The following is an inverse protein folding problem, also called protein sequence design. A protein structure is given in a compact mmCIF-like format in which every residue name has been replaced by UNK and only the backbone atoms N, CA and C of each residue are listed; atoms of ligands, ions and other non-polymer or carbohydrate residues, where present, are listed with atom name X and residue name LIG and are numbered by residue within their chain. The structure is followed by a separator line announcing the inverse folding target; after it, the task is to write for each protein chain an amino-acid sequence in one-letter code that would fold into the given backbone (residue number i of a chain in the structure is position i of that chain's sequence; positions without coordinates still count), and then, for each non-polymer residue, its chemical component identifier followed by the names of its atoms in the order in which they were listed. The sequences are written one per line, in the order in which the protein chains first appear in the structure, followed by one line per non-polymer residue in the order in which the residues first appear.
data_IF_599661324022
#
_entry.id   IF_599661324022
#
_cell.length_a   1.000
_cell.length_b   1.000
_cell.length_c   1.000
_cell.angle_alpha   90.00
_cell.angle_beta   90.00
_cell.angle_gamma   90.00
#
_symmetry.space_group_name_H-M   'P 1'
#
loop_
_entity.id
_entity.type
_entity.pdbx_description
1 polymer ?
#
# COMPACT_ATOMS: atom_id res chain seq x y z
N UNK A 1 8.34 -12.00 6.48
CA UNK A 1 9.06 -12.79 6.75
C UNK A 1 8.42 -13.66 7.92
N UNK A 2 8.04 -13.18 8.92
CA UNK A 2 7.76 -13.22 10.49
C UNK A 2 6.33 -14.11 10.97
N UNK A 3 5.58 -14.22 9.59
CA UNK A 3 4.71 -15.39 9.76
C UNK A 3 4.58 -16.60 9.50
N UNK A 4 5.67 -16.39 8.30
CA UNK A 4 6.10 -17.60 7.47
C UNK A 4 6.77 -18.16 8.74
N UNK A 5 7.86 -18.07 8.99
CA UNK A 5 8.67 -18.36 10.14
C UNK A 5 7.94 -18.98 11.23
N UNK A 6 6.60 -18.32 12.05
CA UNK A 6 6.03 -18.69 12.78
C UNK A 6 5.33 -19.78 12.36
N UNK A 7 4.91 -20.11 11.04
CA UNK A 7 4.51 -21.02 10.54
C UNK A 7 5.37 -22.43 10.16
N UNK A 8 6.25 -22.70 10.83
CA UNK A 8 7.59 -23.50 11.14
C UNK A 8 8.14 -23.66 9.84
N UNK A 9 8.68 -22.78 9.31
CA UNK A 9 9.29 -22.33 8.01
C UNK A 9 11.01 -22.14 8.27
N UNK A 10 11.65 -22.45 7.39
CA UNK A 10 13.22 -22.10 7.91
C UNK A 10 12.88 -20.35 7.55
N UNK A 11 14.12 -19.63 7.86
CA UNK A 11 14.38 -18.38 8.03
C UNK A 11 14.94 -18.28 6.54
N UNK A 12 15.44 -18.96 5.89
CA UNK A 12 16.31 -19.31 3.97
C UNK A 12 14.90 -18.96 3.55
N UNK A 13 14.02 -19.89 3.84
CA UNK A 13 12.57 -20.24 2.73
C UNK A 13 11.96 -19.23 3.20
N UNK A 14 11.43 -18.39 4.57
CA UNK A 14 10.53 -17.02 4.54
C UNK A 14 11.17 -16.24 3.70
N UNK A 15 12.44 -15.65 3.78
CA UNK A 15 13.04 -14.65 2.56
C UNK A 15 12.71 -14.77 1.40
N UNK A 16 13.08 -16.40 1.11
CA UNK A 16 12.71 -16.36 -0.69
C UNK A 16 10.97 -16.32 -0.96
N UNK A 17 9.71 -16.64 0.14
CA UNK A 17 8.47 -16.17 -0.02
C UNK A 17 8.66 -15.05 -0.32
N UNK A 18 8.81 -14.38 0.71
CA UNK A 18 8.90 -12.52 0.66
C UNK A 18 9.06 -12.36 -0.58
N UNK A 19 10.76 -12.85 -1.04
CA UNK A 19 11.11 -12.04 -2.04
C UNK A 19 10.20 -12.22 -3.20
N UNK A 20 9.53 -13.42 -3.72
CA UNK A 20 8.20 -13.90 -4.53
C UNK A 20 7.05 -13.09 -4.25
N UNK A 21 6.64 -13.06 -2.67
CA UNK A 21 5.73 -11.82 -2.31
C UNK A 21 5.67 -10.51 -3.12
N UNK A 22 6.94 -9.74 -2.67
CA UNK A 22 7.36 -8.69 -3.34
C UNK A 22 7.66 -8.35 -4.44
N UNK A 23 8.62 -9.39 -5.28
CA UNK A 23 8.56 -8.99 -6.49
C UNK A 23 7.38 -9.07 -7.41
N UNK A 24 6.03 -9.64 -6.85
CA UNK A 24 5.07 -9.66 -7.26
C UNK A 24 4.50 -8.02 -7.74
N UNK A 25 5.05 -7.29 -6.77
CA UNK A 25 4.65 -5.78 -7.26
C UNK A 25 5.00 -4.94 -8.10
N UNK A 26 6.46 -5.47 -8.83
CA UNK A 26 6.57 -4.70 -10.20
C UNK A 26 6.18 -5.20 -11.28
N UNK A 27 4.96 -6.23 -12.09
CA UNK A 27 4.17 -6.19 -13.28
C UNK A 27 3.15 -5.40 -12.82
N UNK A 28 2.82 -4.81 -10.58
CA UNK A 28 1.47 -4.10 -10.70
C UNK A 28 2.12 -2.86 -10.62
N UNK A 29 3.15 -2.38 -10.91
CA UNK A 29 3.14 -1.04 -10.65
C UNK A 29 3.30 -0.23 -12.87
N UNK A 30 3.66 -1.46 -13.38
CA UNK A 30 3.57 -1.19 -14.80
C UNK A 30 1.91 -1.56 -15.44
N UNK A 31 1.13 -2.07 -14.66
CA UNK A 31 -0.26 -2.07 -14.97
C UNK A 31 -0.93 -1.05 -14.44
N UNK A 32 -0.95 -0.72 -13.19
CA UNK A 32 -1.09 0.73 -12.63
C UNK A 32 -0.67 2.30 -13.14
N UNK A 33 0.76 1.96 -13.86
CA UNK A 33 0.83 3.32 -14.71
C UNK A 33 0.29 3.38 -15.83
N UNK A 34 -0.18 2.17 -16.47
CA UNK A 34 -1.23 2.04 -17.45
C UNK A 34 -2.59 2.37 -17.17
N UNK A 35 -2.72 2.03 -15.94
CA UNK A 35 -4.14 2.37 -15.67
C UNK A 35 -4.90 3.74 -15.16
N UNK A 36 -3.55 4.32 -14.85
CA UNK A 36 -3.50 6.14 -14.25
C UNK A 36 -4.00 6.85 -15.55
N UNK A 37 -3.08 6.27 -16.70
CA UNK A 37 -3.24 7.25 -18.19
C UNK A 37 -5.03 6.90 -18.60
N UNK A 38 -5.13 5.51 -18.72
CA UNK A 38 -6.58 5.25 -19.34
C UNK A 38 -7.62 5.63 -17.69
N UNK A 39 -7.49 5.19 -16.80
CA UNK A 39 -8.86 5.80 -15.78
C UNK A 39 -9.41 6.93 -15.09
N UNK A 40 -7.76 7.51 -15.02
CA UNK A 40 -7.31 8.71 -13.90
C UNK A 40 -6.89 8.07 -12.82
N UNK A 41 -6.37 9.03 -12.11
CA UNK A 41 -5.59 9.13 -11.04
C UNK A 41 -6.29 8.74 -9.72
N UNK A 42 -7.38 9.29 -9.61
CA UNK A 42 -8.34 8.97 -8.17
C UNK A 42 -8.60 7.45 -7.96
N UNK A 43 -9.58 6.72 -9.25
CA UNK A 43 -9.83 5.95 -9.20
C UNK A 43 -9.15 4.58 -9.33
N UNK A 44 -8.04 4.77 -9.77
CA UNK A 44 -7.29 3.70 -10.09
C UNK A 44 -6.35 3.43 -8.13
N UNK A 45 -6.02 4.32 -7.46
CA UNK A 45 -5.65 4.89 -6.33
C UNK A 45 -6.76 3.65 -5.24
N UNK A 46 -7.98 4.27 -5.55
CA UNK A 46 -8.93 3.81 -4.57
C UNK A 46 -8.84 2.23 -5.04
N UNK A 47 -9.14 2.01 -5.98
CA UNK A 47 -9.21 0.31 -6.31
C UNK A 47 -8.25 -0.88 -6.24
N UNK A 48 -7.05 0.10 -6.24
CA UNK A 48 -5.79 -0.71 -6.28
C UNK A 48 -5.67 -1.07 -4.50
N UNK A 49 -5.92 0.09 -4.02
CA UNK A 49 -5.33 0.03 -2.48
C UNK A 49 -6.57 -0.64 -1.40
N UNK A 50 -7.94 -0.44 -2.01
CA UNK A 50 -8.70 -1.27 -1.65
C UNK A 50 -8.82 -2.56 -1.83
N UNK A 51 -8.44 -3.17 -2.77
CA UNK A 51 -8.38 -4.71 -2.95
C UNK A 51 -6.95 -5.19 -1.72
N UNK A 52 -6.03 -4.43 -1.75
CA UNK A 52 -4.93 -4.48 -1.19
C UNK A 52 -5.17 -4.62 0.28
N UNK A 53 -6.08 -3.72 0.86
CA UNK A 53 -7.19 -3.83 2.08
C UNK A 53 -7.95 -4.94 2.68
N UNK A 54 -8.41 -5.49 1.29
CA UNK A 54 -9.35 -6.77 1.74
C UNK A 54 -8.57 -7.57 1.62
N UNK A 55 -7.31 -7.73 0.68
CA UNK A 55 -6.32 -9.07 0.88
C UNK A 55 -5.37 -8.83 2.21
N UNK A 56 -5.37 -7.90 3.06
CA UNK A 56 -4.84 -7.23 4.48
C UNK A 56 -5.61 -8.22 5.24
N UNK A 57 -6.90 -8.22 5.25
CA UNK A 57 -7.77 -8.57 6.34
C UNK A 57 -8.25 -10.01 6.12
N UNK A 58 -8.48 -10.60 5.00
CA UNK A 58 -8.14 -12.10 4.91
C UNK A 58 -6.90 -12.47 5.29
N UNK A 59 -5.80 -12.10 4.80
CA UNK A 59 -4.53 -12.80 4.89
C UNK A 59 -4.08 -12.79 6.89
N UNK A 60 -4.92 -11.99 7.75
CA UNK A 60 -4.82 -12.40 9.26
C UNK A 60 -5.44 -13.92 9.33
N UNK A 61 -6.34 -14.02 8.37
CA UNK A 61 -7.43 -15.41 8.84
C UNK A 61 -6.59 -16.33 8.27
N UNK A 62 -5.38 -16.80 7.28
CA UNK A 62 -4.22 -17.47 6.79
C UNK A 62 -4.17 -18.32 7.72
N UNK A 63 -4.09 -19.86 7.51
CA UNK A 63 -3.17 -20.78 7.96
C UNK A 63 -2.53 -21.43 8.00
N UNK A 64 -2.80 -21.77 6.54
CA UNK A 64 -1.92 -22.73 4.99
C UNK A 64 -0.67 -21.50 4.38
N UNK A 65 0.46 -22.36 4.43
CA UNK A 65 1.30 -21.37 3.32
C UNK A 65 0.68 -21.21 1.92
N UNK A 66 0.12 -22.28 1.63
CA UNK A 66 -0.56 -21.97 -0.05
C UNK A 66 -1.12 -20.71 -0.42
N UNK A 67 -2.19 -20.33 0.07
CA UNK A 67 -2.95 -19.45 0.73
C UNK A 67 -2.52 -17.85 0.92
N UNK A 68 -1.20 -17.58 1.92
CA UNK A 68 -0.66 -17.18 2.45
C UNK A 68 0.07 -16.26 1.15
N UNK A 69 0.75 -17.22 0.47
CA UNK A 69 1.63 -16.86 -0.73
C UNK A 69 0.51 -16.16 -1.64
N UNK A 70 -0.50 -16.57 -1.83
CA UNK A 70 -1.26 -16.18 -2.94
C UNK A 70 -1.96 -15.01 -2.93
N UNK A 71 -2.20 -14.75 -1.70
CA UNK A 71 -2.78 -13.71 -1.04
C UNK A 71 -2.01 -12.49 -0.72
N UNK A 72 -1.00 -12.52 0.11
CA UNK A 72 0.56 -12.04 -0.19
C UNK A 72 0.82 -11.39 -1.14
N UNK A 73 0.87 -12.14 -2.50
CA UNK A 73 1.01 -11.70 -3.83
C UNK A 73 0.26 -10.49 -4.40
N UNK A 74 -1.11 -11.13 -4.56
CA UNK A 74 -2.06 -10.12 -4.60
C UNK A 74 -2.02 -8.97 -3.67
N UNK A 75 -1.81 -9.12 -2.85
CA UNK A 75 -1.87 -7.77 -1.80
C UNK A 75 -0.59 -6.64 -2.22
N UNK A 76 0.52 -7.84 -2.52
CA UNK A 76 1.55 -7.10 -2.74
C UNK A 76 1.82 -6.20 -4.06
N UNK A 77 0.73 -6.78 -5.28
CA UNK A 77 0.51 -6.38 -6.72
C UNK A 77 -0.16 -5.11 -6.71
N UNK A 78 -1.00 -5.23 -6.08
CA UNK A 78 -2.16 -4.35 -5.57
C UNK A 78 -1.21 -2.89 -4.68
N UNK A 79 -1.33 -3.49 -3.33
CA UNK A 79 -0.55 -2.65 -2.76
C UNK A 79 0.55 -1.75 -2.69
N UNK A 80 1.93 -2.35 -2.78
CA UNK A 80 3.01 -1.99 -3.47
C UNK A 80 2.53 -1.28 -4.71
N UNK A 81 2.08 -1.68 -5.67
CA UNK A 81 1.65 -1.68 -7.03
C UNK A 81 1.12 -0.07 -7.10
N UNK A 82 0.52 0.40 -6.25
CA UNK A 82 -0.04 2.06 -6.41
C UNK A 82 1.18 3.31 -6.14
N UNK A 83 2.32 2.14 -5.71
CA UNK A 83 3.10 3.66 -4.86
C UNK A 83 3.24 4.60 -6.59
N UNK A 84 3.25 4.75 -7.35
CA UNK A 84 3.68 4.99 -8.60
C UNK A 84 2.21 6.24 -8.57
N UNK A 85 1.17 5.81 -8.96
CA UNK A 85 0.26 6.94 -8.71
C UNK A 85 0.09 7.79 -7.94
N UNK A 86 0.12 7.06 -6.40
CA UNK A 86 0.15 8.11 -5.25
C UNK A 86 0.79 8.98 -5.48
N UNK A 87 1.99 8.92 -5.78
CA UNK A 87 3.68 9.64 -6.30
C UNK A 87 3.14 10.92 -7.02
N UNK A 88 2.57 10.82 -8.42
CA UNK A 88 2.10 11.32 -9.23
C UNK A 88 1.10 12.41 -8.62
N UNK A 89 -0.47 11.91 -8.05
CA UNK A 89 -1.28 12.11 -7.10
C UNK A 89 -0.71 13.25 -6.75
N UNK A 90 0.02 13.34 -5.33
CA UNK A 90 0.08 13.67 -4.48
C UNK A 90 1.07 15.24 -5.47
N UNK A 91 2.31 14.70 -6.13
CA UNK A 91 2.91 15.62 -6.63
C UNK A 91 2.01 17.30 -7.93
N UNK A 92 0.79 16.48 -8.31
CA UNK A 92 -0.12 17.21 -9.06
C UNK A 92 -1.23 18.19 -8.14
N UNK A 93 -1.67 17.53 -6.66
CA UNK A 93 -2.38 18.57 -5.83
C UNK A 93 -1.42 19.35 -5.22
N UNK A 94 0.02 19.79 -5.62
CA UNK A 94 0.82 21.07 -5.18
C UNK A 94 1.29 22.01 -6.20
N UNK A 95 0.68 23.40 -5.88
CA UNK A 95 1.19 24.28 -6.47
C UNK A 95 2.76 24.12 -6.88
N UNK A 96 3.35 25.13 -8.49
CA UNK A 96 4.61 24.41 -8.44
C UNK A 96 5.45 24.91 -7.58
N UNK A 97 5.12 26.42 -7.33
CA UNK A 97 6.58 27.34 -6.35
C UNK A 97 6.41 26.02 -5.03
N UNK A 98 6.04 25.03 -4.15
CA UNK A 98 5.88 24.97 -3.43
C UNK A 98 5.49 23.17 -3.76
N UNK A 99 5.66 22.80 -4.71
CA UNK A 99 5.56 21.36 -4.78
C UNK A 99 6.75 20.15 -4.16
N UNK A 100 7.96 20.64 -4.73
CA UNK A 100 9.40 19.71 -3.85
C UNK A 100 8.59 19.90 -2.72
N UNK A 101 9.13 21.31 -1.67
CA UNK A 101 8.84 20.56 -0.38
C UNK A 101 7.60 20.21 -0.13
N UNK A 102 6.14 20.35 -0.44
CA UNK A 102 5.18 19.42 -0.25
C UNK A 102 5.60 17.78 -0.77
N UNK A 103 5.76 17.36 -1.88
CA UNK A 103 6.11 16.06 -1.75
C UNK A 103 7.10 15.56 -0.62
N UNK A 104 8.26 16.33 -0.89
CA UNK A 104 8.61 15.57 0.45
C UNK A 104 8.64 15.70 1.63
N UNK A 105 7.64 16.34 2.21
CA UNK A 105 7.17 16.49 3.34
C UNK A 105 6.03 15.23 3.74
N UNK A 106 5.18 15.14 2.67
CA UNK A 106 3.87 14.13 2.56
C UNK A 106 5.18 12.81 2.89
N UNK A 107 6.09 12.94 1.69
CA UNK A 107 6.97 11.29 1.86
C UNK A 107 7.53 11.27 3.21
N UNK A 108 8.23 12.39 3.84
CA UNK A 108 8.80 11.85 5.04
C UNK A 108 7.77 11.39 6.05
N UNK A 109 6.51 12.15 6.24
CA UNK A 109 5.99 11.97 7.17
C UNK A 109 5.20 10.07 6.65
N UNK A 110 5.16 9.88 5.53
CA UNK A 110 4.78 8.16 5.40
C UNK A 110 5.87 7.43 5.53
N UNK A 111 7.17 7.80 5.06
CA UNK A 111 8.43 6.96 5.82
C UNK A 111 8.45 7.05 7.14
N UNK A 112 8.21 8.00 7.99
CA UNK A 112 8.22 8.28 9.54
C UNK A 112 6.60 6.70 10.31
N UNK A 113 5.67 7.32 9.63
CA UNK A 113 4.84 6.63 9.87
C UNK A 113 4.76 4.77 9.62
N UNK A 114 5.63 4.76 8.31
CA UNK A 114 5.59 3.39 7.46
C UNK A 114 6.95 2.62 8.27
N UNK A 115 7.93 3.53 8.36
CA UNK A 115 9.24 3.11 9.05
C UNK A 115 9.80 2.97 10.10
N UNK A 116 8.91 3.84 11.12
CA UNK A 116 9.04 3.44 12.36
C UNK A 116 8.12 3.52 13.36
N UNK A 117 6.86 3.75 13.57
CA UNK A 117 5.79 3.63 13.61
C UNK A 117 4.86 2.71 13.71
N UNK A 118 4.93 2.04 12.03
CA UNK A 118 4.38 1.01 12.36
C UNK A 118 5.20 -0.28 12.36
N UNK A 119 6.34 -0.70 12.34
CA UNK A 119 7.24 -1.26 12.53
C UNK A 119 7.55 -1.26 14.33
N UNK A 120 7.54 -0.06 14.83
CA UNK A 120 7.51 -0.23 16.72
C UNK A 120 6.12 -1.11 17.00
N UNK A 121 5.12 -1.02 16.62
CA UNK A 121 3.64 -1.34 16.88
C UNK A 121 3.47 -2.30 16.65
N UNK A 122 3.76 -3.26 15.20
CA UNK A 122 3.50 -4.37 14.30
C UNK A 122 4.26 -5.79 15.72
N UNK A 123 5.05 -5.34 16.52
CA UNK A 123 5.68 -6.54 16.93
C UNK A 123 4.50 -6.90 18.91
N UNK A 124 4.05 -5.85 19.10
CA UNK A 124 3.06 -5.84 19.73
C UNK A 124 1.91 -6.30 19.34
N UNK A 125 1.38 -6.00 18.15
CA UNK A 125 0.32 -6.32 18.16
C UNK A 125 0.41 -8.01 18.16
N UNK A 126 1.24 -9.00 17.31
CA UNK A 126 1.44 -10.02 16.99
C UNK A 126 1.43 -10.18 18.12
N UNK A 127 2.22 -10.29 19.37
CA UNK A 127 2.35 -10.82 20.53
C UNK A 127 0.82 -10.82 21.22
N UNK A 128 -0.22 -9.47 21.61
CA UNK A 128 -1.26 -9.46 22.35
C UNK A 128 -2.30 -10.61 21.29
N UNK A 129 -2.26 -10.19 20.04
CA UNK A 129 -3.55 -10.36 19.05
C UNK A 129 -3.59 -11.59 18.02
N UNK A 130 -1.85 -11.77 17.64
CA UNK A 130 -1.61 -12.39 16.47
C UNK A 130 -1.58 -11.92 15.25
N UNK A 131 -1.59 -12.69 14.32
CA UNK A 131 -1.44 -12.48 13.02
C UNK A 131 -2.46 -11.57 12.64
N UNK A 132 -4.04 -12.49 13.16
CA UNK A 132 -4.97 -11.37 12.73
C UNK A 132 -5.13 -9.81 13.52
N UNK A 133 -4.78 -9.52 14.76
CA UNK A 133 -4.69 -8.61 15.21
C UNK A 133 -3.89 -7.27 13.89
N UNK A 134 -2.80 -7.79 14.17
CA UNK A 134 -1.54 -7.19 13.45
C UNK A 134 -1.75 -6.95 11.40
N UNK A 135 -2.64 -7.63 10.94
CA UNK A 135 -3.22 -7.27 9.67
C UNK A 135 -4.13 -6.84 9.40
N UNK A 136 -5.08 -6.78 10.58
CA UNK A 136 -6.60 -6.12 10.25
C UNK A 136 -6.05 -4.17 10.88
N UNK A 137 -5.11 -4.32 11.62
CA UNK A 137 -4.74 -2.64 11.74
C UNK A 137 -4.09 -2.03 10.88
N UNK A 138 -2.89 -3.05 10.01
CA UNK A 138 -2.78 -2.43 8.57
C UNK A 138 -3.69 -2.43 7.14
N UNK A 139 -4.63 -3.24 7.53
CA UNK A 139 -5.81 -3.47 6.96
C UNK A 139 -6.93 -2.11 6.99
N UNK A 140 -7.12 -1.69 8.53
CA UNK A 140 -7.64 -0.53 8.54
C UNK A 140 -7.22 0.74 9.06
N UNK A 141 -5.59 1.06 8.76
CA UNK A 141 -4.90 2.27 8.07
C UNK A 141 -4.80 2.15 6.60
N UNK A 142 -5.36 1.11 5.90
CA UNK A 142 -5.10 1.23 4.29
C UNK A 142 -6.84 1.75 3.76
N UNK A 143 -7.87 1.01 4.81
CA UNK A 143 -9.25 2.03 4.90
C UNK A 143 -9.02 3.37 4.90
N UNK A 144 -8.50 3.60 5.87
CA UNK A 144 -8.24 4.75 6.00
C UNK A 144 -7.86 5.93 5.33
N UNK A 145 -6.56 4.99 4.20
CA UNK A 145 -6.30 5.92 3.26
C UNK A 145 -7.36 5.99 2.22
N UNK A 146 -7.57 4.85 1.66
CA UNK A 146 -9.05 4.66 0.67
C UNK A 146 -9.86 5.64 1.12
N UNK A 147 -10.31 6.16 2.16
CA UNK A 147 -11.84 6.91 2.53
C UNK A 147 -11.26 8.21 2.65
N UNK A 148 -10.01 8.94 2.88
CA UNK A 148 -9.61 9.37 2.74
C UNK A 148 -9.41 10.67 1.22
N UNK A 149 -8.95 9.52 0.39
CA UNK A 149 -8.59 9.81 -1.16
C UNK A 149 -10.31 9.82 -1.61
N UNK A 150 -10.97 8.51 -1.28
CA UNK A 150 -12.68 8.63 -1.49
C UNK A 150 -13.07 10.65 -1.37
N UNK A 151 -13.17 10.93 -0.37
CA UNK A 151 -13.82 12.18 0.15
C UNK A 151 -13.44 12.99 -0.16
N UNK A 152 -11.99 13.62 0.17
CA UNK A 152 -11.07 14.67 -0.02
C UNK A 152 -10.36 14.68 -1.31
N UNK A 153 -10.23 13.80 -2.01
CA UNK A 153 -8.86 13.71 -2.97
C UNK A 153 -10.21 14.50 -4.01
N UNK A 154 -8.94 15.13 -5.24
CA UNK A 154 -10.05 15.38 -6.45
C UNK A 154 -9.47 14.97 -7.61
N UNK A 155 -10.18 14.36 -8.50
CA UNK A 155 -9.53 13.62 -9.89
C UNK A 155 -8.23 14.82 -10.52
N UNK A 156 -7.47 14.22 -10.89
CA UNK A 156 -5.96 15.61 -11.46
C UNK A 156 -6.11 14.84 -13.42
N UNK A 157 -6.43 13.90 -13.59
CA UNK A 157 -6.40 13.50 -14.78
C UNK A 157 -7.04 14.94 -15.69
N UNK A 158 -6.27 15.21 -17.03
CA UNK A 158 -7.08 16.00 -17.66
C UNK A 158 -6.71 17.16 -17.51
N UNK A 159 -6.30 17.57 -16.09
CA UNK A 159 -6.78 19.53 -15.79
C UNK A 159 -5.33 19.87 -15.47
N UNK A 160 -5.48 20.88 -16.11
CA UNK A 160 -3.67 21.82 -15.90
C UNK A 160 -3.67 21.86 -14.57
N UNK A 161 -2.31 22.24 -14.27
CA UNK A 161 -1.86 22.14 -12.75
C UNK A 161 -2.30 23.68 -12.10
N UNK A 162 -2.65 24.70 -12.26
CA UNK A 162 -2.73 25.86 -12.29
C UNK A 162 -4.58 26.26 -11.96
N UNK A 163 -5.24 24.85 -12.25
CA UNK A 163 -6.86 25.01 -12.04
C UNK A 163 -7.04 24.00 -10.87
N UNK A 164 -5.76 23.10 -10.04
CA UNK A 164 -5.98 22.56 -9.56
C UNK A 164 -5.48 23.11 -7.85
N UNK A 165 -4.88 23.41 -8.20
CA UNK A 165 -4.11 24.45 -7.22
C UNK A 165 -3.89 26.07 -6.55
N UNK A 166 -5.77 25.97 -7.09
CA UNK A 166 -6.14 27.77 -6.52
C UNK A 166 -7.05 27.57 -5.12
#
# INVERSE_FOLDING_TARGET
PTVVVQMGFSLTSAFLITAIIVGASIPGKFLESWLVEVWGRKPVIISFTAIAVVCAFIFGFLESLVPVIIVGVIMSFFGIGANPAVKVYVAENYPTRVRATGVATTEAAGRLIAGVIAPAYFPFLLMDGGVVAAYSFVGAMGLVGVLAVAILGTETKGKLLEEISQ
#
